data_IF_682379915501
#
_entry.id   IF_682379915501
#
_cell.length_a   1.000
_cell.length_b   1.000
_cell.length_c   1.000
_cell.angle_alpha   90.00
_cell.angle_beta   90.00
_cell.angle_gamma   90.00
#
_symmetry.space_group_name_H-M   'P 1'
#
loop_
_entity.id
_entity.type
_entity.pdbx_description
1 polymer ?
#
# COMPACT_ATOMS: atom_id res chain seq x y z
N UNK A 1 -64.78 32.12 -6.09
CA UNK A 1 -64.35 31.49 -6.30
C UNK A 1 -62.83 32.26 -6.82
N UNK A 2 -62.68 33.46 -7.03
CA UNK A 2 -61.60 34.12 -7.40
C UNK A 2 -60.35 34.37 -6.28
N UNK A 3 -60.45 34.22 -5.23
CA UNK A 3 -59.57 34.48 -4.14
C UNK A 3 -59.05 32.97 -4.02
N UNK A 4 -59.28 31.77 -3.69
CA UNK A 4 -58.77 30.84 -4.03
C UNK A 4 -57.54 30.70 -4.90
N UNK A 5 -58.32 31.39 -6.24
CA UNK A 5 -57.09 30.84 -7.34
C UNK A 5 -55.46 31.44 -7.12
N UNK A 6 -55.66 33.33 -6.46
CA UNK A 6 -55.15 33.88 -6.41
C UNK A 6 -53.94 33.50 -5.03
N UNK A 7 -55.08 33.09 -4.04
CA UNK A 7 -53.97 31.94 -3.08
C UNK A 7 -53.02 31.06 -3.69
N UNK A 8 -53.61 30.38 -4.44
CA UNK A 8 -52.45 29.22 -4.91
C UNK A 8 -51.76 29.60 -5.73
N UNK A 9 -51.81 30.73 -6.67
CA UNK A 9 -50.58 31.12 -7.51
C UNK A 9 -49.78 31.83 -6.84
N UNK A 10 -49.94 32.61 -5.41
CA UNK A 10 -49.28 33.11 -4.35
C UNK A 10 -48.12 32.29 -4.00
N UNK A 11 -48.92 31.28 -3.19
CA UNK A 11 -47.93 29.68 -3.14
C UNK A 11 -46.88 29.22 -4.05
N UNK A 12 -47.45 29.54 -5.25
CA UNK A 12 -46.78 28.37 -6.48
C UNK A 12 -45.60 29.47 -7.11
N UNK A 13 -45.58 31.23 -6.50
CA UNK A 13 -44.44 31.87 -7.21
C UNK A 13 -43.91 31.55 -6.11
N UNK A 14 -43.79 31.57 -4.44
CA UNK A 14 -43.38 31.59 -3.54
C UNK A 14 -42.30 30.61 -3.81
N UNK A 15 -43.07 29.41 -3.84
CA UNK A 15 -41.80 27.56 -3.95
C UNK A 15 -41.50 27.47 -4.78
N UNK A 16 -41.79 28.54 -6.10
CA UNK A 16 -40.89 29.12 -7.49
C UNK A 16 -39.33 29.66 -6.93
N UNK A 17 -39.89 30.60 -5.93
CA UNK A 17 -38.39 31.33 -4.90
C UNK A 17 -37.95 30.54 -4.18
N UNK A 18 -38.12 29.73 -3.47
CA UNK A 18 -37.61 28.84 -2.76
C UNK A 18 -36.92 27.61 -3.56
N UNK A 19 -37.44 27.31 -4.57
CA UNK A 19 -36.63 26.08 -4.96
C UNK A 19 -35.29 26.62 -5.91
N UNK A 20 -35.85 28.26 -6.55
CA UNK A 20 -34.48 29.08 -7.07
C UNK A 20 -33.17 29.16 -5.84
N UNK A 21 -33.80 29.89 -4.47
CA UNK A 21 -32.71 29.54 -3.73
C UNK A 21 -32.17 28.36 -3.63
N UNK A 22 -32.87 27.51 -3.23
CA UNK A 22 -32.53 25.82 -2.88
C UNK A 22 -31.29 25.59 -3.92
N UNK A 23 -31.65 25.87 -5.39
CA UNK A 23 -30.80 25.30 -6.46
C UNK A 23 -29.45 26.14 -6.44
N UNK A 24 -29.65 27.65 -6.25
CA UNK A 24 -28.46 28.34 -5.92
C UNK A 24 -27.03 27.54 -4.68
N UNK A 25 -28.18 27.74 -3.36
CA UNK A 25 -27.39 26.89 -2.50
C UNK A 25 -26.66 25.77 -2.96
N UNK A 26 -27.48 24.88 -3.58
CA UNK A 26 -26.96 23.57 -4.13
C UNK A 26 -25.44 23.71 -5.13
N UNK A 27 -25.89 24.46 -5.80
CA UNK A 27 -24.43 25.12 -6.48
C UNK A 27 -23.26 25.34 -6.00
N UNK A 28 -23.62 26.36 -5.01
CA UNK A 28 -22.63 27.05 -4.13
C UNK A 28 -21.88 25.69 -3.70
N UNK A 29 -22.39 24.71 -2.70
CA UNK A 29 -21.67 23.90 -2.15
C UNK A 29 -20.87 22.80 -2.90
N UNK A 30 -21.70 22.55 -4.25
CA UNK A 30 -20.95 21.80 -5.35
C UNK A 30 -19.60 22.39 -5.74
N UNK A 31 -19.54 23.61 -6.15
CA UNK A 31 -18.23 24.42 -6.26
C UNK A 31 -17.04 24.56 -4.90
N UNK A 32 -17.76 24.49 -3.96
CA UNK A 32 -16.95 24.33 -2.70
C UNK A 32 -16.07 23.17 -2.50
N UNK A 33 -17.02 22.20 -2.69
CA UNK A 33 -16.83 20.70 -3.09
C UNK A 33 -15.38 20.37 -4.03
N UNK A 34 -15.21 20.98 -4.89
CA UNK A 34 -14.56 20.72 -5.85
C UNK A 34 -13.46 21.77 -5.34
N UNK A 35 -13.68 22.78 -5.25
CA UNK A 35 -12.47 23.68 -4.81
C UNK A 35 -11.53 22.94 -3.43
N UNK A 36 -12.34 22.80 -2.52
CA UNK A 36 -11.50 21.80 -1.76
C UNK A 36 -11.24 20.09 -2.94
N UNK A 37 -11.42 19.57 -2.82
CA UNK A 37 -11.25 18.62 -3.83
C UNK A 37 -10.04 18.67 -4.73
N UNK A 38 -9.44 19.97 -5.48
CA UNK A 38 -8.67 20.26 -6.06
C UNK A 38 -7.64 21.33 -5.03
N UNK A 39 -7.85 21.48 -4.24
CA UNK A 39 -6.99 21.71 -2.88
C UNK A 39 -6.53 20.94 -2.16
N UNK A 40 -7.12 19.85 -2.17
CA UNK A 40 -6.64 18.50 -1.36
C UNK A 40 -5.68 17.65 -2.53
N UNK A 41 -5.74 17.85 -3.98
CA UNK A 41 -5.10 17.15 -4.95
C UNK A 41 -3.72 17.73 -5.00
N UNK A 42 -3.83 19.24 -4.79
CA UNK A 42 -2.78 19.76 -4.95
C UNK A 42 -1.71 19.95 -3.76
N UNK A 43 -2.26 19.62 -2.52
CA UNK A 43 -1.47 18.87 -1.98
C UNK A 43 -1.16 17.50 -2.02
N UNK A 44 -1.98 16.50 -2.01
CA UNK A 44 -1.22 15.37 -2.61
C UNK A 44 0.02 15.33 -3.40
N UNK A 45 0.10 16.45 -4.64
CA UNK A 45 0.78 16.56 -5.30
C UNK A 45 1.89 17.27 -4.83
N UNK A 46 2.15 18.12 -3.82
CA UNK A 46 2.96 18.55 -3.25
C UNK A 46 3.88 17.37 -2.53
N UNK A 47 3.21 16.93 -2.17
CA UNK A 47 3.44 15.71 -0.74
C UNK A 47 4.65 14.66 -1.64
N UNK A 48 4.05 14.17 -3.21
CA UNK A 48 4.58 13.02 -3.92
C UNK A 48 5.84 14.18 -4.19
N UNK A 49 6.08 14.88 -4.78
CA UNK A 49 7.40 15.68 -5.20
C UNK A 49 8.13 15.81 -3.82
N UNK A 50 7.88 16.11 -2.95
CA UNK A 50 8.61 16.14 -1.61
C UNK A 50 8.97 14.55 -1.47
N UNK A 51 8.51 13.64 -1.33
CA UNK A 51 8.33 12.35 -1.03
C UNK A 51 9.46 11.68 -2.40
N UNK A 52 9.51 11.98 -3.65
CA UNK A 52 10.46 12.03 -4.72
C UNK A 52 11.84 12.14 -4.58
N UNK A 53 12.09 13.67 -3.78
CA UNK A 53 13.17 14.13 -3.97
C UNK A 53 13.70 13.69 -2.61
N UNK A 54 13.02 13.36 -1.61
CA UNK A 54 13.54 12.49 -0.40
C UNK A 54 14.32 11.30 -0.69
N UNK A 55 13.72 10.09 -1.67
CA UNK A 55 14.19 9.01 -2.26
C UNK A 55 15.01 9.23 -3.66
N UNK A 56 15.17 10.63 -3.93
CA UNK A 56 16.85 11.00 -4.78
C UNK A 56 17.94 11.30 -3.97
N UNK A 57 17.77 11.24 -2.53
CA UNK A 57 19.29 11.80 -1.79
C UNK A 57 19.38 10.67 -0.84
N UNK A 58 19.15 9.66 -1.27
CA UNK A 58 19.75 7.99 -0.57
C UNK A 58 20.11 7.57 -1.98
N UNK A 59 21.88 8.28 -1.61
CA UNK A 59 22.47 7.02 -2.36
C UNK A 59 22.89 5.70 -1.92
N UNK A 60 22.82 4.92 -2.92
CA UNK A 60 22.69 3.41 -2.40
C UNK A 60 24.35 3.30 -1.43
N UNK A 61 24.30 2.96 -0.06
CA UNK A 61 25.71 2.51 0.83
C UNK A 61 26.16 1.67 -0.05
N UNK A 62 27.37 1.97 -1.00
CA UNK A 62 28.32 1.29 -1.29
C UNK A 62 28.67 -0.16 -0.49
N UNK A 63 28.55 -1.08 -0.92
CA UNK A 63 28.76 -2.70 -0.17
C UNK A 63 29.63 -2.95 -0.33
N UNK A 64 30.60 -2.17 0.81
CA UNK A 64 31.62 -2.93 1.44
C UNK A 64 31.54 -3.71 2.67
N UNK A 65 31.09 -5.17 2.03
CA UNK A 65 31.19 -6.52 2.55
C UNK A 65 30.91 -6.38 4.25
N UNK A 66 29.35 -6.66 4.56
CA UNK A 66 29.04 -6.92 5.56
C UNK A 66 28.49 -7.96 5.62
N UNK A 67 29.28 -8.97 5.96
CA UNK A 67 29.28 -10.56 6.00
C UNK A 67 27.99 -10.85 6.95
N UNK A 68 26.82 -11.35 6.21
CA UNK A 68 25.48 -12.04 6.67
C UNK A 68 25.91 -13.34 7.07
N UNK A 69 26.19 -13.26 8.46
CA UNK A 69 26.29 -14.13 9.39
C UNK A 69 25.68 -13.74 10.33
N UNK A 70 24.78 -14.88 10.73
CA UNK A 70 23.85 -14.85 12.13
C UNK A 70 22.43 -15.43 11.98
N UNK A 71 21.87 -15.49 11.29
CA UNK A 71 20.00 -15.68 11.48
C UNK A 71 19.59 -15.87 10.28
N UNK A 72 20.53 -15.84 8.92
CA UNK A 72 19.48 -16.81 7.87
C UNK A 72 20.36 -18.53 7.52
N UNK A 73 19.32 -19.55 7.49
CA UNK A 73 19.68 -20.42 7.57
C UNK A 73 20.33 -20.46 5.95
N UNK A 74 21.52 -20.96 5.83
CA UNK A 74 22.57 -21.01 4.88
C UNK A 74 21.67 -21.36 3.01
N UNK A 75 20.95 -22.22 3.29
CA UNK A 75 19.86 -22.42 2.51
C UNK A 75 18.95 -21.04 1.78
N UNK A 76 19.22 -19.82 2.47
CA UNK A 76 18.49 -18.94 2.11
C UNK A 76 19.70 -17.50 2.11
N UNK A 77 20.95 -17.62 1.58
CA UNK A 77 21.70 -16.88 1.52
C UNK A 77 21.65 -16.14 -0.22
N UNK A 78 21.54 -14.64 -0.51
CA UNK A 78 21.46 -14.61 -1.47
C UNK A 78 22.64 -13.69 -1.95
N UNK A 79 23.27 -13.97 -3.24
CA UNK A 79 24.64 -13.30 -3.57
C UNK A 79 24.12 -11.61 -3.60
N UNK A 80 25.30 -11.33 -3.36
CA UNK A 80 25.16 -9.22 -3.59
C UNK A 80 24.79 -8.79 -5.31
N UNK A 81 25.41 -9.83 -5.95
CA UNK A 81 24.60 -9.77 -6.98
C UNK A 81 23.37 -9.66 -7.48
N UNK A 82 22.65 -10.96 -7.02
CA UNK A 82 21.69 -11.59 -7.10
C UNK A 82 20.49 -9.93 -6.41
N UNK A 83 20.85 -9.73 -4.76
CA UNK A 83 20.44 -8.34 -4.05
C UNK A 83 19.87 -7.17 -4.93
N UNK A 84 21.04 -7.22 -5.72
CA UNK A 84 21.13 -6.04 -6.57
C UNK A 84 20.27 -5.97 -7.68
N UNK A 85 20.48 -6.29 -8.58
CA UNK A 85 19.17 -7.22 -9.56
C UNK A 85 18.09 -7.16 -8.74
N UNK A 86 17.93 -7.72 -8.06
CA UNK A 86 16.47 -7.53 -7.14
C UNK A 86 16.01 -6.42 -6.99
N UNK A 87 17.33 -5.28 -6.47
CA UNK A 87 17.02 -3.92 -6.16
C UNK A 87 16.69 -3.13 -7.16
N UNK A 88 17.18 -3.26 -8.45
CA UNK A 88 16.86 -2.59 -9.52
C UNK A 88 15.37 -3.17 -10.35
N UNK A 89 15.43 -4.22 -9.95
CA UNK A 89 13.96 -4.55 -10.47
C UNK A 89 12.64 -3.31 -9.49
N UNK A 90 13.02 -3.45 -8.52
CA UNK A 90 12.47 -3.08 -7.47
C UNK A 90 12.23 -1.46 -6.89
N UNK A 91 11.08 -0.74 -7.72
CA UNK A 91 10.55 0.31 -7.48
C UNK A 91 10.16 1.08 -6.34
N UNK A 92 10.46 -0.11 -4.82
CA UNK A 92 10.42 0.57 -3.40
C UNK A 92 10.86 -0.37 -2.65
N UNK A 93 10.73 -0.07 -1.07
CA UNK A 93 10.87 -1.35 -0.01
C UNK A 93 9.73 -2.52 -0.55
N UNK A 94 8.27 -2.13 -0.19
CA UNK A 94 7.52 -2.97 -0.89
C UNK A 94 7.51 -4.21 -1.79
N UNK A 95 8.23 -3.59 -2.90
CA UNK A 95 8.02 -4.60 -4.10
C UNK A 95 9.62 -5.52 -3.92
N UNK A 96 10.61 -4.96 -3.04
CA UNK A 96 11.86 -5.33 -3.09
C UNK A 96 11.39 -6.61 -1.99
N UNK A 97 10.44 -6.55 -0.59
CA UNK A 97 10.05 -7.28 0.15
C UNK A 97 9.38 -8.25 -0.58
N UNK A 98 8.60 -8.28 -1.47
CA UNK A 98 7.87 -9.04 -1.91
C UNK A 98 8.46 -9.75 -2.58
N UNK A 99 9.76 -9.24 -4.04
CA UNK A 99 10.67 -10.40 -4.41
C UNK A 99 11.80 -11.01 -3.64
N UNK A 100 12.08 -10.26 -2.80
CA UNK A 100 12.90 -11.42 -2.07
C UNK A 100 12.08 -12.18 -1.09
N UNK A 101 10.60 -12.11 -0.81
CA UNK A 101 9.59 -13.22 -0.39
C UNK A 101 9.56 -14.48 -1.50
N UNK A 102 9.44 -14.39 -2.66
CA UNK A 102 9.17 -14.62 -3.84
C UNK A 102 10.42 -15.57 -4.29
N UNK A 103 11.73 -15.82 -3.79
CA UNK A 103 13.05 -15.71 -4.35
C UNK A 103 13.47 -16.73 -3.15
N UNK A 104 13.74 -16.08 -1.75
CA UNK A 104 13.61 -17.10 -0.34
C UNK A 104 12.82 -17.85 -0.34
N UNK A 105 11.68 -17.77 -0.58
CA UNK A 105 10.07 -18.62 0.02
C UNK A 105 9.31 -19.03 -1.14
N UNK A 106 9.68 -19.67 -2.12
CA UNK A 106 8.81 -20.44 -3.54
C UNK A 106 8.01 -21.07 -3.02
N UNK A 107 8.49 -22.14 -2.20
CA UNK A 107 7.36 -22.99 -1.43
C UNK A 107 6.19 -22.65 -0.85
N UNK A 108 5.81 -21.21 -0.46
CA UNK A 108 4.99 -20.80 0.33
C UNK A 108 3.90 -20.13 -0.97
N UNK A 109 4.10 -20.33 -2.32
CA UNK A 109 3.50 -20.40 -3.82
C UNK A 109 2.93 -21.36 -4.24
N UNK A 110 3.14 -22.75 -3.63
CA UNK A 110 2.13 -24.07 -3.88
C UNK A 110 1.53 -23.92 -3.36
N UNK A 111 0.85 -25.21 -3.52
CA UNK A 111 -0.77 -25.50 -3.20
C UNK A 111 -1.09 -25.31 -1.63
N UNK A 112 -0.06 -24.99 -0.94
CA UNK A 112 -0.24 -25.33 0.54
C UNK A 112 -0.89 -24.04 1.10
N UNK A 113 -1.25 -24.32 2.39
CA UNK A 113 -1.80 -23.26 3.23
C UNK A 113 -0.92 -22.47 3.95
N UNK A 114 0.40 -22.46 3.72
CA UNK A 114 1.77 -21.91 4.28
C UNK A 114 1.93 -20.55 3.94
N UNK A 115 0.95 -20.03 2.44
CA UNK A 115 0.61 -18.15 2.31
C UNK A 115 -0.33 -17.80 3.68
N UNK A 116 -0.80 -18.68 4.25
CA UNK A 116 -2.02 -17.97 5.26
C UNK A 116 -1.35 -17.87 6.44
N UNK A 117 -0.32 -18.95 6.72
CA UNK A 117 0.82 -18.93 7.90
C UNK A 117 1.71 -17.78 7.97
N UNK A 118 1.79 -17.62 6.49
CA UNK A 118 3.11 -15.89 6.45
C UNK A 118 2.43 -14.81 6.06
N UNK A 119 1.54 -14.62 6.70
CA UNK A 119 0.79 -12.94 6.38
C UNK A 119 1.77 -12.36 7.71
N UNK A 120 2.01 -11.29 6.81
CA UNK A 120 2.44 -9.95 7.90
C UNK A 120 1.59 -9.13 8.40
N UNK A 121 1.92 -8.72 9.72
CA UNK A 121 0.87 -8.08 10.61
C UNK A 121 1.44 -6.59 11.30
N UNK A 122 0.49 -5.66 10.79
CA UNK A 122 1.07 -4.27 11.83
C UNK A 122 0.75 -4.35 13.25
N UNK A 123 1.27 -4.07 14.34
CA UNK A 123 0.87 -4.31 15.80
C UNK A 123 -0.73 -4.89 15.95
N UNK A 124 -1.24 -4.75 17.23
CA UNK A 124 -2.23 -5.27 17.88
C UNK A 124 -3.46 -6.06 17.07
N UNK A 125 -3.09 -6.45 15.51
CA UNK A 125 -3.92 -7.04 14.40
C UNK A 125 -3.17 -8.56 14.70
N UNK A 126 -1.83 -8.74 15.62
CA UNK A 126 -1.70 -9.95 15.19
C UNK A 126 -2.38 -11.27 16.63
N UNK A 127 -3.07 -10.79 17.14
CA UNK A 127 -3.90 -11.15 17.89
C UNK A 127 -5.28 -11.69 17.73
N UNK A 128 -5.49 -11.64 15.73
CA UNK A 128 -6.69 -11.94 15.52
C UNK A 128 -6.43 -13.11 14.66
N UNK A 129 -5.69 -13.38 13.98
CA UNK A 129 -5.06 -14.01 13.43
C UNK A 129 -5.71 -15.89 13.63
N UNK A 130 -6.05 -16.35 12.83
CA UNK A 130 -6.82 -17.90 13.13
C UNK A 130 -5.92 -18.71 12.76
N UNK A 131 -4.36 -18.02 12.14
CA UNK A 131 -3.42 -18.90 11.73
C UNK A 131 -2.14 -18.45 12.91
N UNK A 132 -1.74 -19.83 13.34
CA UNK A 132 -0.19 -19.82 13.94
C UNK A 132 0.61 -18.65 13.27
N UNK A 133 1.23 -18.14 14.27
CA UNK A 133 1.79 -16.88 13.97
C UNK A 133 3.45 -17.32 12.88
N UNK A 134 3.87 -16.66 11.89
CA UNK A 134 4.49 -17.24 10.83
C UNK A 134 5.98 -17.58 12.05
N UNK A 135 6.61 -18.58 11.33
CA UNK A 135 8.19 -18.57 12.22
C UNK A 135 8.91 -17.09 11.93
N UNK A 136 9.54 -16.93 13.07
CA UNK A 136 10.34 -15.12 13.12
C UNK A 136 11.27 -15.44 12.83
N UNK A 137 11.72 -16.66 12.47
CA UNK A 137 13.35 -16.15 11.45
C UNK A 137 13.00 -16.14 9.98
N UNK A 138 12.06 -16.62 9.29
CA UNK A 138 11.51 -15.97 7.91
C UNK A 138 11.10 -14.86 7.56
N UNK A 139 10.78 -14.04 8.36
CA UNK A 139 10.03 -12.46 8.31
C UNK A 139 11.37 -11.97 8.80
N UNK A 140 12.30 -12.30 10.00
CA UNK A 140 13.50 -11.48 10.38
C UNK A 140 14.55 -11.86 8.82
N UNK A 141 14.74 -12.57 8.32
CA UNK A 141 15.37 -12.83 7.51
C UNK A 141 15.20 -11.46 6.19
N UNK A 142 13.76 -11.72 5.91
CA UNK A 142 13.08 -10.62 4.76
C UNK A 142 13.64 -9.37 5.17
N UNK A 143 13.54 -8.77 6.39
CA UNK A 143 13.41 -7.33 7.38
C UNK A 143 14.68 -7.37 7.47
N UNK A 144 15.87 -8.29 7.94
CA UNK A 144 17.32 -7.80 7.11
C UNK A 144 17.69 -7.54 6.07
N UNK A 145 17.28 -7.80 4.63
CA UNK A 145 17.91 -7.72 3.57
C UNK A 145 17.56 -6.26 3.29
N UNK A 146 15.97 -6.38 3.74
CA UNK A 146 15.22 -4.62 3.62
C UNK A 146 16.29 -3.53 4.50
N UNK A 147 16.49 -3.86 5.68
CA UNK A 147 17.06 -2.93 6.66
C UNK A 147 18.59 -2.32 6.22
N UNK A 148 19.11 -3.65 5.21
CA UNK A 148 20.37 -3.22 4.71
C UNK A 148 20.72 -1.83 3.73
N UNK A 149 19.45 -1.45 2.82
CA UNK A 149 18.64 -1.45 1.43
C UNK A 149 17.77 0.19 1.83
N UNK A 150 16.87 -0.08 2.67
CA UNK A 150 15.51 0.59 3.27
C UNK A 150 15.28 0.51 4.76
N UNK A 151 16.72 1.14 5.73
CA UNK A 151 16.06 0.79 6.92
C UNK A 151 15.10 1.78 7.45
N UNK A 152 14.54 2.93 6.83
CA UNK A 152 13.23 3.71 6.88
C UNK A 152 12.01 2.85 6.76
N UNK A 153 12.30 1.80 6.13
CA UNK A 153 10.79 0.48 5.77
C UNK A 153 10.85 -0.26 6.97
N UNK A 154 11.68 -0.18 7.40
CA UNK A 154 11.73 -1.24 9.33
C UNK A 154 11.03 -0.14 10.47
N UNK A 155 10.47 1.12 10.26
CA UNK A 155 10.06 2.13 11.36
C UNK A 155 8.54 1.48 10.62
N UNK A 156 7.96 0.64 11.89
CA UNK A 156 6.58 0.28 12.16
C UNK A 156 5.34 1.06 11.44
N UNK A 157 5.07 2.32 11.36
CA UNK A 157 4.21 3.06 10.58
C UNK A 157 4.70 2.69 8.88
N UNK A 158 5.78 3.08 8.48
CA UNK A 158 6.53 2.71 7.55
C UNK A 158 6.25 1.35 6.50
N UNK A 159 6.76 0.13 7.17
CA UNK A 159 6.33 -0.94 7.39
C UNK A 159 4.88 -1.28 7.07
N UNK A 160 4.07 -0.79 7.89
CA UNK A 160 2.31 -1.28 7.89
C UNK A 160 2.12 -0.79 6.76
N UNK A 161 2.46 0.75 6.18
CA UNK A 161 1.72 1.70 5.00
C UNK A 161 1.99 0.34 3.93
N UNK A 162 3.31 0.15 3.53
CA UNK A 162 4.07 -0.05 2.44
C UNK A 162 4.56 -1.10 2.46
N UNK A 163 5.11 -1.90 3.06
CA UNK A 163 5.41 -3.02 3.29
C UNK A 163 4.67 -4.48 3.51
N UNK A 164 4.23 -4.21 4.58
CA UNK A 164 3.23 -5.32 4.81
C UNK A 164 2.25 -5.44 3.95
N UNK A 165 1.54 -4.81 3.62
CA UNK A 165 0.13 -4.95 2.08
C UNK A 165 1.09 -5.42 0.69
N UNK A 166 2.09 -4.98 0.86
CA UNK A 166 2.65 -5.46 -0.50
C UNK A 166 2.62 -6.61 -0.95
N UNK A 167 3.63 -7.57 0.43
CA UNK A 167 4.03 -8.67 0.77
C UNK A 167 2.74 -9.54 0.70
N UNK A 168 1.61 -9.08 1.72
CA UNK A 168 0.24 -10.09 1.46
C UNK A 168 -0.32 -9.34 0.44
N UNK A 169 -0.53 -8.62 -0.61
CA UNK A 169 -0.87 -8.51 -2.06
C UNK A 169 0.03 -9.78 -2.40
N UNK A 170 1.02 -9.76 -2.84
CA UNK A 170 1.71 -10.79 -3.08
C UNK A 170 1.72 -12.63 -2.59
N UNK A 171 1.41 -12.55 -1.72
CA UNK A 171 1.00 -13.78 -1.03
C UNK A 171 -0.67 -14.93 -1.44
N UNK A 172 -1.20 -13.70 -1.67
CA UNK A 172 -2.73 -13.42 -1.92
C UNK A 172 -2.70 -13.80 -3.57
N UNK A 173 -2.28 -13.04 -3.92
CA UNK A 173 -2.67 -13.16 -5.37
C UNK A 173 -1.81 -14.00 -6.56
N UNK A 174 -0.29 -14.31 -6.00
CA UNK A 174 0.41 -15.92 -6.01
C UNK A 174 -0.48 -17.30 -6.25
N UNK A 175 -1.12 -16.76 -5.44
CA UNK A 175 -2.03 -18.32 -5.36
C UNK A 175 -3.22 -18.59 -6.62
N UNK A 176 -2.85 -17.74 -7.31
CA UNK A 176 -3.89 -17.92 -8.65
C UNK A 176 -3.07 -17.64 -10.05
N UNK A 177 -1.90 -17.39 -10.08
CA UNK A 177 -0.88 -17.28 -11.03
C UNK A 177 0.19 -18.29 -11.46
N UNK A 178 0.71 -19.08 -10.04
CA UNK A 178 1.50 -19.99 -10.77
C UNK A 178 0.95 -21.52 -11.35
N UNK A 179 -0.90 -21.88 -11.46
CA UNK A 179 -1.05 -22.60 -12.12
C UNK A 179 -0.71 -22.25 -13.40
N UNK A 180 -0.22 -20.63 -14.22
CA UNK A 180 -0.29 -20.76 -15.74
C UNK A 180 0.95 -20.43 -16.01
N UNK A 181 2.16 -20.58 -15.83
CA UNK A 181 3.73 -20.51 -15.53
C UNK A 181 4.10 -21.80 -15.70
N UNK A 182 3.82 -22.88 -15.21
CA UNK A 182 4.24 -24.19 -14.93
C UNK A 182 3.33 -25.29 -15.88
N UNK A 183 2.91 -24.60 -17.33
CA UNK A 183 2.36 -25.44 -18.45
C UNK A 183 2.67 -24.99 -19.66
N UNK A 184 3.75 -24.29 -19.79
CA UNK A 184 4.73 -24.29 -20.90
C UNK A 184 6.24 -24.81 -20.80
#
# INVERSE_FOLDING_TARGET
MSSHILSIEASLRSLAAEQERLRKKREAARREIEENRDMTRSMMTMNETLVKNQKRSVQPPNPTATTVSGVVAAEHTLSPEELRNLLQESSGSGNFAAHLTSRLYPELFGMSQLKHEFNWHCGATATRSRYPPPRPQRKEAIRHYVGVFYPEALVETVSCDSLIPKVNELLRRQGTAFMYLLNI
#
